data_IF_420716530832
#
_entry.id   IF_420716530832
#
_cell.length_a   1.000
_cell.length_b   1.000
_cell.length_c   1.000
_cell.angle_alpha   90.00
_cell.angle_beta   90.00
_cell.angle_gamma   90.00
#
_symmetry.space_group_name_H-M   'P 1'
#
loop_
_entity.id
_entity.type
_entity.pdbx_description
1 polymer ?
#
# COMPACT_ATOMS: atom_id res chain seq x y z
N UNK A 1 -15.48 19.95 10.04
CA UNK A 1 -14.64 20.06 8.67
C UNK A 1 -13.73 21.23 8.89
N UNK A 2 -12.32 21.16 8.89
CA UNK A 2 -11.14 22.00 8.82
C UNK A 2 -10.96 22.09 6.69
N UNK A 3 -10.97 23.20 6.62
CA UNK A 3 -10.11 23.66 5.52
C UNK A 3 -9.20 23.29 5.22
N UNK A 4 -8.14 23.29 5.83
CA UNK A 4 -6.62 23.04 5.62
C UNK A 4 -6.23 21.83 6.12
N UNK A 5 -7.17 20.81 6.84
CA UNK A 5 -6.90 19.66 6.98
C UNK A 5 -7.30 18.95 5.61
N UNK A 6 -8.55 19.48 4.89
CA UNK A 6 -9.23 18.88 3.97
C UNK A 6 -8.08 18.84 2.88
N UNK A 7 -7.51 19.99 2.16
CA UNK A 7 -6.76 20.21 1.13
C UNK A 7 -5.38 19.56 1.95
N UNK A 8 -4.55 19.42 3.00
CA UNK A 8 -3.68 18.68 2.99
C UNK A 8 -4.06 17.28 2.54
N UNK A 9 -5.36 16.65 3.08
CA UNK A 9 -5.56 15.36 2.94
C UNK A 9 -5.63 14.70 1.25
N UNK A 10 -6.35 16.08 0.78
CA UNK A 10 -6.47 15.75 -1.16
C UNK A 10 -4.76 15.58 -1.28
N UNK A 11 -3.92 16.48 -1.11
CA UNK A 11 -2.64 16.11 -1.32
C UNK A 11 -1.77 14.64 -1.16
N UNK A 12 -2.15 14.76 -0.11
CA UNK A 12 -1.97 13.33 0.71
C UNK A 12 -2.31 11.93 0.02
N UNK A 13 -3.86 11.97 -0.55
CA UNK A 13 -4.39 11.12 -0.86
C UNK A 13 -3.75 10.71 -2.20
N UNK A 14 -3.12 12.23 -3.15
CA UNK A 14 -2.82 12.02 -4.84
C UNK A 14 -1.14 11.79 -4.47
N UNK A 15 -0.87 11.87 -3.74
CA UNK A 15 0.43 10.96 -3.31
C UNK A 15 0.66 9.99 -3.07
N UNK A 16 -0.13 9.65 -2.20
CA UNK A 16 -0.81 7.72 -2.28
C UNK A 16 -0.75 7.09 -3.48
N UNK A 17 -1.84 7.63 -4.24
CA UNK A 17 -2.25 7.17 -5.74
C UNK A 17 -0.84 6.95 -6.39
N UNK A 18 -0.22 7.81 -6.64
CA UNK A 18 1.04 7.72 -7.13
C UNK A 18 1.83 6.67 -6.85
N UNK A 19 1.83 6.10 -5.74
CA UNK A 19 2.98 5.06 -5.27
C UNK A 19 2.38 3.73 -6.25
N UNK A 20 1.28 3.71 -6.43
CA UNK A 20 1.07 2.21 -7.25
C UNK A 20 1.51 2.34 -8.69
N UNK A 21 1.23 3.25 -9.27
CA UNK A 21 2.03 3.49 -10.45
C UNK A 21 3.56 3.61 -10.13
N UNK A 22 4.04 3.84 -9.15
CA UNK A 22 5.43 4.00 -8.93
C UNK A 22 5.89 2.40 -8.97
N UNK A 23 4.89 1.91 -7.78
CA UNK A 23 5.58 0.17 -7.91
C UNK A 23 5.33 -0.19 -8.99
N UNK A 24 4.42 -0.24 -9.94
CA UNK A 24 4.13 -0.88 -11.26
C UNK A 24 5.38 -0.99 -11.93
N UNK A 25 6.21 0.24 -12.36
CA UNK A 25 6.94 0.94 -12.74
C UNK A 25 8.65 0.07 -12.38
N UNK A 26 8.51 0.10 -10.73
CA UNK A 26 9.81 -0.31 -10.36
C UNK A 26 9.78 -1.85 -10.50
N UNK A 27 8.79 -2.77 -10.47
CA UNK A 27 8.55 -4.08 -10.37
C UNK A 27 8.91 -4.69 -12.21
N UNK A 28 7.77 -3.52 -12.86
CA UNK A 28 8.16 -3.26 -14.33
C UNK A 28 9.67 -3.72 -15.34
N UNK A 29 10.07 -2.52 -14.56
CA UNK A 29 12.42 -2.50 -14.93
C UNK A 29 12.89 -3.94 -14.28
N UNK A 30 11.91 -4.65 -13.37
CA UNK A 30 12.94 -5.46 -12.13
C UNK A 30 13.11 -6.91 -13.10
N UNK A 31 11.50 -7.07 -13.81
CA UNK A 31 10.83 -8.23 -14.38
C UNK A 31 11.43 -8.33 -15.76
N UNK A 32 11.65 -9.49 -16.89
CA UNK A 32 11.66 -9.36 -18.04
C UNK A 32 11.04 -8.28 -18.74
N UNK A 33 12.03 -8.09 -20.44
CA UNK A 33 11.39 -7.76 -21.22
C UNK A 33 9.87 -8.12 -21.81
N UNK A 34 10.04 -9.28 -22.18
CA UNK A 34 8.67 -9.73 -22.42
C UNK A 34 7.42 -9.88 -21.24
N UNK A 35 7.65 -10.04 -19.85
CA UNK A 35 6.36 -10.02 -18.74
C UNK A 35 6.41 -8.64 -18.44
N UNK A 36 7.45 -7.69 -18.85
CA UNK A 36 7.31 -5.66 -18.28
C UNK A 36 5.82 -5.51 -18.38
N UNK A 37 5.22 -5.25 -19.50
CA UNK A 37 4.02 -5.01 -19.77
C UNK A 37 2.52 -5.67 -18.98
N UNK A 38 3.03 -7.00 -18.85
CA UNK A 38 2.19 -8.02 -17.72
C UNK A 38 2.24 -7.32 -16.94
N UNK A 39 3.32 -7.03 -16.29
CA UNK A 39 3.59 -6.43 -14.24
C UNK A 39 2.94 -5.58 -14.56
N UNK A 40 3.16 -4.46 -14.60
CA UNK A 40 2.28 -3.07 -15.26
C UNK A 40 0.93 -3.27 -15.34
N UNK A 41 0.27 -3.53 -16.34
CA UNK A 41 -1.13 -4.51 -16.28
C UNK A 41 -1.64 -4.64 -15.33
N UNK A 42 -1.04 -5.79 -14.14
CA UNK A 42 -1.60 -6.25 -12.75
C UNK A 42 -1.34 -5.01 -11.81
N UNK A 43 -0.43 -4.38 -11.69
CA UNK A 43 -0.49 -3.04 -10.92
C UNK A 43 -1.41 -2.13 -11.02
N UNK A 44 -1.74 -1.54 -12.48
CA UNK A 44 -3.09 -0.57 -13.19
C UNK A 44 -4.39 -1.39 -13.00
N UNK A 45 -4.34 -2.87 -13.38
CA UNK A 45 -5.76 -3.29 -12.84
C UNK A 45 -6.20 -3.51 -11.41
N UNK A 46 -5.25 -3.55 -10.49
CA UNK A 46 -5.53 -3.78 -8.91
C UNK A 46 -6.08 -2.12 -8.78
N UNK A 47 -5.61 -0.86 -8.81
CA UNK A 47 -6.35 0.12 -8.94
C UNK A 47 -7.64 -0.16 -8.93
N UNK A 48 -8.38 -0.55 -10.35
CA UNK A 48 -9.51 -0.32 -10.98
C UNK A 48 -10.24 -1.23 -10.04
N UNK A 49 -9.76 -2.54 -9.66
CA UNK A 49 -10.76 -3.89 -8.87
C UNK A 49 -10.76 -3.06 -7.60
N UNK A 50 -9.55 -3.12 -6.92
CA UNK A 50 -9.43 -2.50 -5.61
C UNK A 50 -10.78 -1.28 -5.34
N UNK A 51 -10.86 -0.39 -6.21
CA UNK A 51 -11.84 1.16 -6.46
C UNK A 51 -12.75 0.77 -6.16
N UNK A 52 -13.46 -0.78 -7.33
CA UNK A 52 -15.10 -0.83 -7.45
C UNK A 52 -15.37 -2.24 -5.80
N UNK A 53 -14.12 -2.72 -5.65
CA UNK A 53 -14.53 -3.25 -4.44
C UNK A 53 -14.83 -2.42 -3.04
N UNK A 54 -13.99 -1.41 -3.06
CA UNK A 54 -13.64 -0.97 -1.95
C UNK A 54 -14.91 0.18 -2.02
N UNK A 55 -15.45 0.65 -3.10
CA UNK A 55 -16.72 1.28 -2.79
C UNK A 55 -17.67 0.35 -2.46
N UNK A 56 -17.91 -1.02 -3.21
CA UNK A 56 -19.10 -1.66 -2.68
C UNK A 56 -19.26 -2.30 -1.41
N UNK A 57 -17.94 -2.77 -1.21
CA UNK A 57 -18.33 -3.67 0.75
C UNK A 57 -17.19 -3.32 1.05
N UNK A 58 -16.13 -2.83 0.74
CA UNK A 58 -14.98 -3.06 1.42
C UNK A 58 -14.31 -1.66 2.12
N UNK A 59 -15.18 -0.32 1.99
CA UNK A 59 -14.88 0.72 3.09
C UNK A 59 -15.75 0.27 4.15
N UNK A 60 -17.37 -0.30 3.97
CA UNK A 60 -18.08 -0.77 5.04
C UNK A 60 -17.63 -1.70 5.80
N UNK A 61 -16.75 -2.71 5.40
CA UNK A 61 -16.47 -4.10 6.36
C UNK A 61 -15.41 -3.35 7.09
N UNK A 62 -14.46 -1.87 6.41
CA UNK A 62 -13.56 -1.60 6.81
C UNK A 62 -13.83 -0.58 8.41
N UNK A 63 -14.43 0.35 7.81
CA UNK A 63 -14.58 1.14 8.85
C UNK A 63 -16.34 1.57 8.87
N UNK A 64 -17.29 0.83 8.58
CA UNK A 64 -18.53 0.76 9.71
C UNK A 64 -18.68 0.24 11.12
N UNK A 65 -19.47 0.95 11.55
CA UNK A 65 -19.80 0.51 13.37
C UNK A 65 -19.74 -1.00 13.43
N UNK A 66 -19.38 -1.44 13.43
CA UNK A 66 -19.66 -3.12 13.53
C UNK A 66 -18.90 -3.55 14.87
N UNK A 67 -19.07 -5.24 14.73
CA UNK A 67 -18.19 -6.00 15.40
C UNK A 67 -16.66 -6.04 15.75
N UNK A 68 -16.00 -6.92 16.74
CA UNK A 68 -14.52 -6.51 16.90
C UNK A 68 -14.18 -7.42 15.65
N UNK A 69 -14.51 -8.26 14.74
CA UNK A 69 -13.99 -8.42 13.61
C UNK A 69 -14.39 -8.43 12.04
N UNK A 70 -15.78 -7.37 12.14
CA UNK A 70 -15.84 -6.72 10.80
C UNK A 70 -17.26 -5.56 10.97
N UNK A 71 -16.73 -4.44 10.44
CA UNK A 71 -17.90 -3.53 10.33
C UNK A 71 -19.44 -3.49 9.80
N UNK A 72 -20.03 -3.05 9.46
CA UNK A 72 -21.45 -3.17 9.51
C UNK A 72 -21.47 -3.04 7.86
N UNK A 73 -22.67 -2.78 7.15
CA UNK A 73 -23.04 -2.44 6.31
C UNK A 73 -23.97 -1.17 5.80
N UNK A 74 -23.79 -0.16 6.55
CA UNK A 74 -24.12 0.89 6.57
C UNK A 74 -23.70 1.51 5.08
N UNK A 75 -22.31 1.87 5.01
CA UNK A 75 -21.78 2.36 4.14
C UNK A 75 -21.67 1.66 2.67
N UNK A 76 -22.43 0.19 2.37
CA UNK A 76 -22.17 -0.35 0.70
C UNK A 76 -22.86 0.42 -0.25
N UNK A 77 -22.14 0.45 -1.25
CA UNK A 77 -22.32 1.33 -2.16
C UNK A 77 -22.10 2.67 -1.82
N UNK A 78 -21.06 3.04 -0.73
CA UNK A 78 -20.68 4.63 -0.58
C UNK A 78 -22.27 5.13 0.46
N UNK A 79 -23.56 4.33 0.32
CA UNK A 79 -24.43 4.99 1.06
C UNK A 79 -24.06 5.96 2.47
N UNK A 80 -24.24 7.05 2.50
CA UNK A 80 -24.21 7.88 3.37
C UNK A 80 -22.78 8.96 3.40
N UNK A 81 -22.14 8.16 2.22
CA UNK A 81 -20.69 8.59 2.16
C UNK A 81 -20.47 9.86 1.21
N UNK A 82 -20.21 10.99 1.86
CA UNK A 82 -20.09 12.34 1.20
C UNK A 82 -19.18 13.33 1.52
N UNK A 83 -19.98 14.54 1.16
CA UNK A 83 -18.73 16.02 1.77
C UNK A 83 -18.90 15.79 3.24
N UNK A 84 -19.77 15.33 3.87
CA UNK A 84 -19.93 15.83 5.32
C UNK A 84 -18.80 14.98 6.02
N UNK A 85 -18.81 15.49 7.43
CA UNK A 85 -17.74 14.72 8.27
C UNK A 85 -18.28 13.60 8.70
N UNK A 86 -18.20 12.40 9.72
CA UNK A 86 -18.43 11.97 10.40
C UNK A 86 -17.29 11.67 11.77
N UNK A 87 -18.22 11.74 12.73
CA UNK A 87 -17.78 12.23 14.20
C UNK A 87 -16.34 11.05 14.89
N UNK A 88 -17.04 10.16 14.67
CA UNK A 88 -15.88 8.59 14.78
C UNK A 88 -14.89 8.55 14.17
N UNK A 89 -14.80 8.23 12.87
CA UNK A 89 -14.09 8.20 11.29
C UNK A 89 -13.12 9.14 11.04
N UNK A 90 -13.88 10.31 10.78
CA UNK A 90 -13.59 11.80 9.97
C UNK A 90 -14.33 12.94 10.57
N UNK A 91 -13.61 13.29 11.88
CA UNK A 91 -14.63 14.28 12.34
C UNK A 91 -13.84 15.94 11.95
N UNK A 92 -12.85 15.97 10.98
CA UNK A 92 -12.66 16.86 10.68
C UNK A 92 -12.42 16.99 8.90
N UNK A 93 -12.21 16.27 8.59
CA UNK A 93 -12.27 15.93 6.78
C UNK A 93 -13.32 15.14 6.49
N UNK A 94 -13.81 15.53 4.90
CA UNK A 94 -15.14 14.91 4.14
C UNK A 94 -14.94 13.35 4.47
N UNK A 95 -15.69 12.65 4.52
CA UNK A 95 -16.14 11.00 4.99
C UNK A 95 -15.64 10.28 3.72
N UNK A 96 -15.64 11.31 2.00
CA UNK A 96 -15.64 10.48 0.77
C UNK A 96 -14.23 10.52 1.04
N UNK A 97 -13.43 11.92 1.64
CA UNK A 97 -11.99 11.95 1.28
C UNK A 97 -11.28 11.07 2.44
N UNK A 98 -11.94 10.60 3.49
CA UNK A 98 -11.08 9.47 4.46
C UNK A 98 -11.79 8.07 3.70
N UNK A 99 -12.80 8.40 2.79
CA UNK A 99 -12.64 6.79 2.59
C UNK A 99 -11.46 6.13 0.85
N UNK A 100 -11.59 7.51 0.25
CA UNK A 100 -10.48 7.59 -0.81
C UNK A 100 -9.14 7.43 -0.26
N UNK A 101 -8.74 8.48 0.81
CA UNK A 101 -7.21 7.94 1.07
C UNK A 101 -6.80 6.49 1.90
N UNK A 102 -7.81 6.06 2.81
CA UNK A 102 -7.67 4.34 2.91
C UNK A 102 -8.03 3.86 1.76
N UNK A 103 -8.86 4.25 0.49
CA UNK A 103 -8.72 3.18 -0.58
C UNK A 103 -7.36 2.46 -1.09
N UNK A 104 -6.32 4.11 -0.88
CA UNK A 104 -5.13 3.93 -1.70
C UNK A 104 -4.63 3.02 -0.80
N UNK A 105 -4.66 2.87 0.29
CA UNK A 105 -3.57 1.95 1.28
C UNK A 105 -3.99 0.52 0.92
N UNK A 106 -5.21 0.14 0.49
CA UNK A 106 -5.47 -1.05 -0.19
C UNK A 106 -5.13 -1.14 -1.60
N UNK A 107 -4.72 -0.43 -1.99
CA UNK A 107 -4.34 -0.50 -3.96
C UNK A 107 -3.05 -0.92 -3.51
N UNK A 108 -2.27 0.02 -2.90
CA UNK A 108 -0.65 -0.19 -2.31
C UNK A 108 -0.49 -1.70 -2.09
N UNK A 109 -1.45 -2.17 -0.97
CA UNK A 109 -0.85 -3.51 -0.23
C UNK A 109 -1.17 -4.46 -1.46
N UNK A 110 -1.96 -4.38 -2.14
CA UNK A 110 -2.48 -5.44 -3.59
C UNK A 110 -0.70 -5.25 -4.13
N UNK A 111 -0.75 -4.28 -4.66
CA UNK A 111 0.58 -3.75 -5.77
C UNK A 111 2.11 -4.24 -4.76
N UNK A 112 2.25 -4.31 -3.72
CA UNK A 112 2.93 -4.79 -2.97
C UNK A 112 3.36 -6.09 -2.86
N UNK A 113 2.05 -7.01 -2.53
CA UNK A 113 1.80 -8.80 -3.21
C UNK A 113 2.09 -8.84 -4.33
N UNK A 114 1.89 -7.85 -5.32
CA UNK A 114 2.06 -8.58 -6.73
C UNK A 114 2.83 -8.66 -7.46
N UNK A 115 4.24 -7.66 -6.78
CA UNK A 115 5.76 -8.17 -7.17
C UNK A 115 6.36 -9.62 -6.10
N UNK A 116 5.56 -10.16 -5.53
CA UNK A 116 5.75 -11.61 -5.14
C UNK A 116 5.47 -12.84 -6.02
N UNK A 117 4.12 -12.42 -6.89
CA UNK A 117 3.69 -13.40 -7.74
C UNK A 117 4.12 -12.79 -9.18
N UNK A 118 5.10 -11.59 -9.50
CA UNK A 118 5.15 -11.03 -10.86
C UNK A 118 6.01 -12.29 -10.98
N UNK A 119 5.60 -12.28 -12.74
CA UNK A 119 6.05 -13.51 -13.96
C UNK A 119 5.41 -14.63 -13.66
N UNK A 120 5.10 -14.96 -12.35
CA UNK A 120 4.44 -16.34 -12.17
C UNK A 120 3.09 -16.61 -12.03
N UNK A 121 1.84 -15.73 -12.16
CA UNK A 121 0.42 -15.72 -12.01
C UNK A 121 -0.05 -15.11 -13.85
N UNK A 122 -1.17 -15.93 -13.71
CA UNK A 122 -1.46 -15.97 -15.03
C UNK A 122 -2.85 -14.59 -14.60
N UNK A 123 -3.29 -13.40 -15.61
CA UNK A 123 -4.17 -12.79 -15.32
C UNK A 123 -5.39 -12.60 -14.80
N UNK A 124 -6.02 -13.15 -15.26
CA UNK A 124 -7.75 -13.81 -14.85
C UNK A 124 -7.58 -14.41 -13.21
N UNK A 125 -6.99 -15.20 -13.19
CA UNK A 125 -6.78 -15.32 -11.86
C UNK A 125 -6.28 -14.58 -10.68
N UNK A 126 -4.93 -13.99 -11.30
CA UNK A 126 -4.80 -12.35 -10.17
C UNK A 126 -6.12 -11.59 -10.29
N UNK A 127 -6.57 -11.64 -11.15
CA UNK A 127 -8.01 -10.52 -11.08
C UNK A 127 -9.06 -10.81 -10.12
N UNK A 128 -9.13 -12.30 -9.64
CA UNK A 128 -9.95 -13.05 -9.07
C UNK A 128 -9.47 -13.04 -7.55
N UNK A 129 -8.00 -13.01 -7.34
CA UNK A 129 -8.09 -12.96 -6.09
C UNK A 129 -7.88 -11.12 -5.97
N UNK A 130 -7.64 -10.83 -6.68
CA UNK A 130 -7.23 -9.61 -5.71
C UNK A 130 -9.09 -8.46 -5.31
N UNK A 131 -9.94 -9.36 -5.83
CA UNK A 131 -11.07 -8.61 -5.55
C UNK A 131 -11.54 -9.85 -4.57
N UNK A 132 -10.92 -11.04 -4.07
CA UNK A 132 -11.51 -11.98 -3.18
C UNK A 132 -10.75 -11.33 -1.83
N UNK A 133 -9.22 -10.72 -2.35
CA UNK A 133 -8.40 -10.23 -0.94
C UNK A 133 -8.54 -9.56 -0.55
N UNK A 134 -9.38 -8.57 -1.28
CA UNK A 134 -9.64 -6.95 -0.68
C UNK A 134 -10.61 -7.15 0.43
N UNK A 135 -12.01 -8.07 -0.18
CA UNK A 135 -13.12 -7.80 0.38
C UNK A 135 -12.91 -9.03 1.97
N UNK A 136 -12.15 -10.01 2.19
CA UNK A 136 -12.18 -11.08 3.31
C UNK A 136 -10.59 -11.14 3.89
N UNK A 137 -9.51 -9.74 2.97
CA UNK A 137 -8.24 -10.31 4.15
C UNK A 137 -7.79 -8.77 4.48
N UNK A 138 -8.24 -8.03 3.28
CA UNK A 138 -7.84 -6.46 3.76
C UNK A 138 -8.53 -6.07 4.62
N UNK A 139 -10.04 -5.47 3.92
CA UNK A 139 -11.13 -4.73 4.64
C UNK A 139 -11.12 -5.12 6.29
N UNK A 140 -11.28 -6.79 6.57
CA UNK A 140 -11.21 -6.92 8.15
C UNK A 140 -10.66 -7.00 8.52
N UNK A 141 -8.83 -6.95 8.38
CA UNK A 141 -7.49 -6.75 9.12
C UNK A 141 -7.19 -5.03 9.22
N UNK A 142 -8.21 -4.26 8.40
CA UNK A 142 -7.91 -2.58 8.14
C UNK A 142 -9.28 -2.40 9.79
N UNK A 143 -10.44 -3.00 9.26
CA UNK A 143 -11.41 -2.84 10.17
C UNK A 143 -10.66 -3.81 12.05
N UNK A 144 -9.50 -4.75 12.24
CA UNK A 144 -9.13 -5.00 13.26
C UNK A 144 -8.21 -4.03 13.49
N UNK A 145 -7.41 -3.27 12.93
CA UNK A 145 -6.62 -2.40 13.19
C UNK A 145 -7.09 -0.75 13.33
N UNK A 146 -7.86 -0.14 12.10
CA UNK A 146 -8.18 1.35 12.60
C UNK A 146 -9.15 1.18 12.53
N UNK A 147 -10.40 0.53 12.52
CA UNK A 147 -12.15 0.86 11.96
C UNK A 147 -12.89 0.09 13.53
N UNK A 148 -11.71 -0.05 14.47
CA UNK A 148 -12.23 -0.11 16.16
C UNK A 148 -12.17 -1.73 16.47
N UNK A 149 -11.60 -2.55 15.84
CA UNK A 149 -12.09 -4.08 15.91
C UNK A 149 -11.39 -4.67 16.79
N UNK A 150 -10.55 -5.83 17.20
CA UNK A 150 -10.08 -6.32 18.65
C UNK A 150 -8.77 -6.02 18.38
N UNK A 151 -7.72 -5.91 17.46
CA UNK A 151 -6.42 -5.45 17.51
C UNK A 151 -6.41 -3.97 17.65
N UNK A 152 -6.73 -2.79 17.77
CA UNK A 152 -7.21 -1.62 18.58
C UNK A 152 -7.73 -1.67 19.75
N UNK A 153 -8.55 -2.84 19.94
CA UNK A 153 -8.96 -2.49 21.84
C UNK A 153 -7.97 -3.56 22.60
N UNK A 154 -7.00 -4.25 21.86
CA UNK A 154 -5.72 -4.20 22.45
C UNK A 154 -4.39 -3.30 22.85
N UNK A 155 -5.30 -2.01 21.74
CA UNK A 155 -3.98 -0.80 22.26
C UNK A 155 -2.72 -0.57 21.29
N UNK A 156 -2.85 -1.64 20.15
CA UNK A 156 -1.74 -2.01 19.29
C UNK A 156 -1.85 -0.47 18.67
N UNK A 157 -0.19 0.36 18.58
CA UNK A 157 -0.17 1.47 17.63
C UNK A 157 0.26 1.24 16.25
N UNK A 158 -0.29 1.35 15.44
CA UNK A 158 -0.02 0.95 13.88
C UNK A 158 -0.36 2.61 13.32
N UNK A 159 0.32 3.54 13.08
CA UNK A 159 0.60 4.53 12.26
C UNK A 159 -0.19 4.66 10.84
N UNK A 160 0.80 4.13 10.20
CA UNK A 160 0.36 4.12 8.72
C UNK A 160 0.14 2.25 8.25
N UNK A 161 0.01 1.72 8.68
CA UNK A 161 -0.40 0.11 8.53
C UNK A 161 1.01 -0.64 8.10
N UNK A 162 2.05 -0.60 9.34
CA UNK A 162 3.06 -1.99 9.19
C UNK A 162 2.28 -3.15 9.08
N UNK A 163 1.04 -3.19 9.62
CA UNK A 163 0.18 -4.72 9.80
C UNK A 163 -0.50 -4.42 8.99
N UNK A 164 -1.45 -3.31 8.42
CA UNK A 164 -2.54 -3.70 7.74
C UNK A 164 -2.27 -3.87 6.35
N UNK A 165 -0.95 -3.06 6.16
CA UNK A 165 -0.58 -2.71 4.88
C UNK A 165 0.85 -3.81 4.62
N UNK A 166 1.96 -3.77 4.82
CA UNK A 166 3.09 -4.41 4.96
C UNK A 166 3.46 -5.68 5.46
N UNK A 167 2.88 -6.12 6.84
CA UNK A 167 2.85 -7.35 7.28
C UNK A 167 1.79 -8.13 6.58
N UNK A 168 0.21 -7.76 6.09
CA UNK A 168 -0.41 -8.65 5.42
C UNK A 168 -0.21 -9.16 3.81
N UNK A 169 0.16 -7.65 3.59
CA UNK A 169 0.99 -7.82 1.78
C UNK A 169 1.92 -9.17 2.09
N UNK A 170 2.41 -8.59 2.40
CA UNK A 170 4.05 -9.20 2.50
C UNK A 170 3.71 -11.38 2.97
N UNK A 171 2.77 -11.18 4.20
CA UNK A 171 2.35 -12.63 4.96
C UNK A 171 1.96 -13.13 3.27
N UNK A 172 0.69 -12.44 3.04
CA UNK A 172 0.05 -13.35 1.50
C UNK A 172 1.20 -13.32 0.38
N UNK A 173 1.69 -12.43 0.23
CA UNK A 173 2.91 -12.58 -1.21
C UNK A 173 3.48 -13.81 -0.56
N UNK A 174 4.18 -14.16 0.73
CA UNK A 174 4.78 -15.34 0.92
C UNK A 174 3.94 -16.50 0.59
N UNK A 175 3.00 -16.36 1.02
CA UNK A 175 2.20 -17.48 0.93
C UNK A 175 2.04 -17.95 -0.65
N UNK A 176 1.21 -16.69 -1.48
CA UNK A 176 1.35 -17.31 -2.41
C UNK A 176 2.08 -17.55 -3.60
N UNK A 177 3.83 -17.16 -2.94
CA UNK A 177 4.93 -17.70 -3.63
C UNK A 177 5.83 -19.03 -3.30
N UNK A 178 5.16 -19.18 -2.05
CA UNK A 178 5.20 -21.35 -1.60
C UNK A 178 4.33 -22.00 -2.78
N UNK A 179 3.04 -21.53 -2.51
CA UNK A 179 1.89 -21.97 -3.37
C UNK A 179 1.63 -22.23 -4.71
N UNK A 180 2.18 -21.01 -5.44
CA UNK A 180 2.75 -21.27 -7.40
C UNK A 180 3.80 -22.10 -7.33
N UNK A 181 5.08 -22.10 -6.59
CA UNK A 181 6.25 -22.86 -6.56
C UNK A 181 7.30 -21.93 -7.38
N UNK A 182 8.10 -22.80 -7.58
CA UNK A 182 9.61 -21.98 -8.24
C UNK A 182 8.92 -22.51 -9.85
N UNK A 183 9.22 -21.15 -10.50
CA UNK A 183 9.30 -21.21 -12.07
C UNK A 183 10.23 -21.68 -12.53
N UNK A 184 10.16 -21.69 -13.96
CA UNK A 184 11.19 -22.69 -14.68
C UNK A 184 12.45 -21.94 -14.26
N UNK A 185 13.33 -23.44 -14.16
CA UNK A 185 14.84 -22.96 -13.27
C UNK A 185 15.74 -22.40 -14.57
N UNK A 186 15.20 -21.83 -15.86
CA UNK A 186 16.23 -21.58 -16.76
C UNK A 186 15.97 -20.09 -17.37
N UNK A 187 16.29 -19.06 -16.22
CA UNK A 187 16.05 -17.92 -16.15
C UNK A 187 17.05 -17.03 -15.01
N UNK A 188 18.05 -16.70 -15.45
CA UNK A 188 18.26 -15.94 -14.28
C UNK A 188 17.52 -14.73 -14.98
N UNK A 189 16.43 -13.80 -14.07
CA UNK A 189 15.84 -12.73 -14.52
C UNK A 189 16.94 -11.47 -14.31
N UNK A 190 17.27 -11.25 -16.02
CA UNK A 190 18.05 -9.94 -15.82
C UNK A 190 16.89 -8.85 -15.81
N UNK A 191 17.27 -7.98 -15.05
CA UNK A 191 15.89 -6.82 -15.54
C UNK A 191 16.24 -6.31 -16.37
N UNK A 192 14.73 -5.70 -16.47
CA UNK A 192 14.54 -5.37 -18.39
C UNK A 192 15.39 -3.79 -18.27
N UNK A 193 15.08 -3.18 -17.08
CA UNK A 193 15.54 -1.59 -17.21
C UNK A 193 15.59 -1.19 -15.47
N UNK A 194 16.89 -1.14 -14.99
CA UNK A 194 16.81 -0.35 -13.91
C UNK A 194 16.78 1.33 -13.72
N UNK A 195 16.53 1.67 -14.72
CA UNK A 195 16.14 3.09 -14.69
C UNK A 195 14.90 3.36 -14.51
N UNK A 196 14.10 2.46 -15.11
CA UNK A 196 12.81 2.48 -14.74
C UNK A 196 12.34 1.95 -13.65
N UNK A 197 13.08 0.87 -12.94
CA UNK A 197 12.74 0.71 -11.41
C UNK A 197 13.80 1.64 -10.79
N UNK A 198 14.79 2.40 -10.95
CA UNK A 198 14.68 4.03 -10.55
C UNK A 198 13.42 4.49 -10.27
N UNK A 199 13.38 4.62 -11.32
CA UNK A 199 12.05 5.79 -11.26
C UNK A 199 10.83 5.72 -10.48
N UNK A 200 10.37 4.19 -10.68
CA UNK A 200 9.34 3.61 -9.65
C UNK A 200 9.28 4.01 -8.27
N UNK A 201 10.75 3.42 -8.14
CA UNK A 201 10.86 3.89 -6.51
C UNK A 201 11.19 5.42 -5.99
N UNK A 202 11.74 6.15 -7.04
CA UNK A 202 11.30 7.19 -6.38
C UNK A 202 9.78 8.00 -6.87
N UNK A 203 9.23 7.67 -7.05
CA UNK A 203 7.20 7.71 -6.63
C UNK A 203 6.90 7.50 -6.18
N UNK A 204 7.73 5.75 -5.06
CA UNK A 204 7.00 5.45 -4.26
C UNK A 204 7.42 5.90 -2.87
N UNK A 205 8.77 6.62 -3.20
CA UNK A 205 9.98 7.42 -2.25
C UNK A 205 8.61 8.38 -1.96
N UNK A 206 8.23 9.16 -3.02
CA UNK A 206 7.40 10.42 -2.77
C UNK A 206 6.59 10.53 -2.27
N UNK A 207 5.78 9.22 -2.33
CA UNK A 207 4.28 8.90 -2.34
C UNK A 207 4.13 8.43 -0.78
N UNK A 208 5.21 7.83 -0.36
CA UNK A 208 5.40 7.65 1.25
C UNK A 208 5.15 8.30 2.17
N UNK A 209 5.31 10.08 1.86
CA UNK A 209 4.76 11.18 2.18
C UNK A 209 3.60 11.16 2.60
N UNK A 210 2.96 11.37 1.41
CA UNK A 210 1.41 10.84 1.67
C UNK A 210 1.10 10.28 2.50
N UNK A 211 1.99 8.55 2.60
CA UNK A 211 1.32 7.25 3.07
C UNK A 211 1.23 7.89 4.73
N UNK A 212 2.21 8.13 5.09
CA UNK A 212 2.81 8.11 6.56
C UNK A 212 2.09 9.77 6.98
N UNK A 213 2.43 10.42 6.33
CA UNK A 213 2.24 12.42 7.05
C UNK A 213 0.73 12.51 7.28
N UNK A 214 -0.25 11.74 5.69
CA UNK A 214 -1.14 11.73 5.76
C UNK A 214 -2.12 11.03 6.39
N UNK A 215 -1.57 10.13 7.22
CA UNK A 215 -2.15 8.96 8.43
C UNK A 215 -2.33 9.73 9.97
N UNK A 216 -1.60 10.86 9.67
CA UNK A 216 -2.15 12.16 11.08
C UNK A 216 -3.85 12.51 10.98
N UNK A 217 -4.33 12.64 9.33
CA UNK A 217 -5.84 13.20 9.05
C UNK A 217 -5.43 14.71 9.44
N UNK A 218 -4.81 15.29 10.04
CA UNK A 218 -4.56 16.69 10.21
C UNK A 218 -3.34 17.16 9.78
N UNK A 219 -3.35 18.62 9.93
CA UNK A 219 -1.63 19.35 9.46
C UNK A 219 -1.15 20.34 10.96
N UNK A 220 -0.74 19.21 11.23
CA UNK A 220 -0.20 19.62 12.63
C UNK A 220 1.44 19.14 13.29
N UNK A 221 1.49 18.87 14.41
CA UNK A 221 2.81 18.10 14.75
C UNK A 221 3.32 17.03 14.59
N UNK A 222 1.83 16.26 14.67
CA UNK A 222 2.25 14.71 14.62
C UNK A 222 2.37 14.44 13.14
N UNK A 223 1.62 15.15 12.24
CA UNK A 223 2.59 15.24 10.69
C UNK A 223 3.40 15.61 10.61
N UNK A 224 4.15 16.09 11.16
CA UNK A 224 5.28 17.21 11.17
C UNK A 224 6.54 15.95 11.49
N UNK A 225 6.06 15.42 12.78
CA UNK A 225 7.05 14.21 13.47
C UNK A 225 6.30 12.72 12.48
N UNK A 226 6.08 12.55 12.18
CA UNK A 226 5.50 11.77 10.68
C UNK A 226 6.19 11.90 9.71
N UNK A 227 6.56 12.84 8.91
CA UNK A 227 7.31 13.76 7.80
C UNK A 227 9.38 13.53 8.35
N UNK A 228 9.14 14.20 9.84
CA UNK A 228 10.79 14.00 10.00
C UNK A 228 11.24 12.67 10.15
N UNK A 229 10.39 11.45 10.75
CA UNK A 229 10.57 10.31 10.96
C UNK A 229 10.91 9.31 9.46
N UNK A 230 9.82 9.57 8.15
CA UNK A 230 9.83 9.03 7.55
C UNK A 230 11.06 9.61 6.24
N UNK A 231 11.56 10.70 6.29
CA UNK A 231 12.84 11.12 5.81
C UNK A 231 13.92 10.48 6.31
N UNK A 232 14.04 10.50 7.62
CA UNK A 232 15.26 9.79 8.51
C UNK A 232 15.68 8.64 8.17
N UNK A 233 14.03 7.54 8.69
CA UNK A 233 13.91 5.94 8.46
C UNK A 233 14.57 5.66 7.25
N UNK A 234 14.21 5.93 6.13
CA UNK A 234 14.37 5.85 4.87
C UNK A 234 15.71 5.95 4.37
N UNK A 235 16.29 7.03 4.81
CA UNK A 235 17.95 7.55 4.72
C UNK A 235 18.82 6.45 5.27
N UNK A 236 18.41 6.28 6.71
CA UNK A 236 19.18 5.48 8.13
C UNK A 236 18.72 3.69 7.32
N UNK A 237 17.69 3.51 6.73
CA UNK A 237 17.50 1.95 5.95
C UNK A 237 18.35 2.01 4.63
N UNK A 238 18.41 3.12 3.89
CA UNK A 238 19.18 2.86 2.28
C UNK A 238 20.63 2.88 3.17
N UNK A 239 21.26 3.91 4.27
CA UNK A 239 22.75 3.40 4.51
C UNK A 239 22.60 2.14 4.67
N UNK A 240 22.15 1.72 5.72
CA UNK A 240 22.38 0.46 6.46
C UNK A 240 22.37 -0.70 5.70
N UNK A 241 21.35 -0.78 4.39
CA UNK A 241 21.54 -1.68 3.57
C UNK A 241 22.98 -1.21 2.72
N UNK A 242 23.25 -0.29 2.44
CA UNK A 242 24.34 0.00 1.44
C UNK A 242 25.31 -0.37 2.37
N UNK A 243 25.81 0.04 3.35
CA UNK A 243 26.88 -0.54 4.54
C UNK A 243 26.90 -2.26 3.99
N UNK A 244 26.01 -3.27 4.44
CA UNK A 244 25.59 -4.33 4.72
C UNK A 244 26.07 -5.00 3.39
N UNK A 245 25.11 -4.42 2.33
CA UNK A 245 25.95 -4.92 1.10
C UNK A 245 27.20 -4.38 0.79
N UNK A 246 28.04 -3.69 1.28
CA UNK A 246 29.36 -3.39 0.64
C UNK A 246 29.98 -4.29 1.44
N UNK A 247 29.96 -4.89 2.83
CA UNK A 247 30.48 -5.93 3.79
C UNK A 247 30.29 -7.25 3.21
N UNK A 248 29.04 -7.60 2.23
CA UNK A 248 29.25 -9.40 1.85
C UNK A 248 29.61 -9.27 0.66
N UNK A 249 29.47 -8.01 0.03
CA UNK A 249 29.55 -8.50 -1.71
C UNK A 249 31.07 -7.58 -2.05
N UNK A 250 31.43 -6.40 -1.53
CA UNK A 250 32.11 -5.51 -1.72
C UNK A 250 32.24 -4.68 -2.97
N UNK A 251 31.22 -4.54 -3.19
CA UNK A 251 30.18 -3.18 -4.23
C UNK A 251 28.97 -2.81 -3.62
N UNK A 252 27.97 -1.45 -3.92
CA UNK A 252 26.70 -1.06 -3.98
C UNK A 252 26.20 -1.46 -5.10
N UNK A 253 24.87 -1.00 -4.86
CA UNK A 253 24.06 -1.31 -5.93
C UNK A 253 22.96 -0.28 -5.78
N UNK A 254 22.80 0.38 -7.13
CA UNK A 254 21.42 0.81 -7.08
C UNK A 254 20.09 0.54 -6.50
N UNK A 255 19.65 -0.62 -6.90
CA UNK A 255 18.84 -1.48 -6.43
C UNK A 255 19.17 -1.54 -4.65
N UNK A 256 20.18 -1.72 -4.21
CA UNK A 256 20.52 -1.59 -2.62
C UNK A 256 19.87 -0.79 -2.36
N UNK A 257 20.32 0.17 -2.57
CA UNK A 257 19.84 1.99 -2.27
C UNK A 257 18.49 1.99 -2.29
N UNK A 258 17.52 1.45 -2.99
CA UNK A 258 16.19 1.52 -3.25
C UNK A 258 15.52 1.02 -2.61
N UNK A 259 16.05 -0.73 -2.34
CA UNK A 259 15.60 -1.34 -1.34
C UNK A 259 15.56 -1.32 0.34
N UNK A 260 16.89 -0.44 0.79
CA UNK A 260 17.43 -0.36 1.81
C UNK A 260 16.08 0.84 2.18
N UNK A 261 15.78 1.94 1.62
CA UNK A 261 15.17 2.97 1.38
C UNK A 261 13.70 2.52 1.83
N UNK A 262 13.04 1.13 1.12
CA UNK A 262 11.94 0.85 0.96
C UNK A 262 11.84 0.45 2.61
N UNK A 263 12.80 -0.37 2.90
CA UNK A 263 12.77 -1.13 4.37
C UNK A 263 12.77 -0.60 5.57
N UNK A 264 13.36 1.02 5.35
CA UNK A 264 13.89 2.22 6.65
C UNK A 264 12.26 2.61 6.76
#
# INVERSE_FOLDING_TARGET
MNLNDTIFMFLCTLLVWLMTPGLSLFYGGLVQSKNALNTVMQSMAAIVLVTFVWVTVGFTISFGEGSLWFGNWEYTFLNHVGFATQEDISPHIPLALFMLFQMMFCTIAISILSGSIAEKMKFIPYLLFVVIWTALVYSPVAHWVWGGGWINKLGVLDFAGGTVVHITSGVSGLVLAIMIGKGNKHSESTPHNLIITLIGGIFVWIGWYGFNVGSAFTFDQIAMLAFTNTVISASAGAIGWLILEYIFKKTTSLLGLLLGALAG
#
